data_IF_089852848784
#
_entry.id   IF_089852848784
#
_cell.length_a   1.000
_cell.length_b   1.000
_cell.length_c   1.000
_cell.angle_alpha   90.00
_cell.angle_beta   90.00
_cell.angle_gamma   90.00
#
_symmetry.space_group_name_H-M   'P 1'
#
loop_
_entity.id
_entity.type
_entity.pdbx_description
1 polymer ?
#
# COMPACT_ATOMS: atom_id res chain seq x y z
N UNK A 1 -2.58 -19.16 -9.43
CA UNK A 1 -3.35 -18.78 -10.53
C UNK A 1 -3.12 -17.63 -11.19
N UNK A 2 -2.48 -18.14 -12.40
CA UNK A 2 -2.16 -16.89 -13.35
C UNK A 2 -3.03 -15.90 -13.52
N UNK A 3 -4.19 -15.60 -13.60
CA UNK A 3 -5.37 -14.98 -14.16
C UNK A 3 -5.62 -14.05 -12.78
N UNK A 4 -5.51 -14.39 -11.80
CA UNK A 4 -5.50 -13.77 -10.48
C UNK A 4 -4.02 -12.32 -10.11
N UNK A 5 -3.23 -12.92 -10.82
CA UNK A 5 -1.76 -12.28 -11.00
C UNK A 5 -1.91 -11.43 -11.97
N UNK A 6 -2.38 -11.48 -13.22
CA UNK A 6 -2.95 -10.40 -13.96
C UNK A 6 -3.54 -9.69 -14.02
N UNK A 7 -4.87 -10.07 -13.29
CA UNK A 7 -5.95 -8.53 -13.09
C UNK A 7 -4.89 -7.65 -12.05
N UNK A 8 -4.51 -8.49 -10.98
CA UNK A 8 -4.11 -7.49 -9.97
C UNK A 8 -2.84 -6.99 -10.55
N UNK A 9 -1.88 -7.24 -11.36
CA UNK A 9 -1.15 -6.56 -12.29
C UNK A 9 -1.84 -5.05 -12.94
N UNK A 10 -2.75 -5.68 -13.85
CA UNK A 10 -3.72 -4.83 -14.58
C UNK A 10 -4.52 -3.45 -13.30
N UNK A 11 -4.64 -3.38 -12.03
CA UNK A 11 -5.59 -3.10 -10.91
C UNK A 11 -4.30 -2.13 -10.17
N UNK A 12 -3.24 -2.96 -10.34
CA UNK A 12 -2.18 -2.28 -9.33
C UNK A 12 -1.52 -0.81 -10.56
N UNK A 13 -1.60 -1.18 -11.88
CA UNK A 13 -1.14 -0.26 -13.11
C UNK A 13 -1.85 0.81 -13.26
N UNK A 14 -3.18 0.86 -12.90
CA UNK A 14 -4.26 1.74 -13.28
C UNK A 14 -4.12 2.45 -11.93
N UNK A 15 -3.74 1.94 -10.29
CA UNK A 15 -3.92 2.59 -9.40
C UNK A 15 -2.52 3.87 -9.43
N UNK A 16 -1.64 3.02 -9.81
CA UNK A 16 -0.17 4.07 -9.96
C UNK A 16 -0.73 4.89 -10.92
N UNK A 17 -1.21 4.86 -12.04
CA UNK A 17 -1.41 6.12 -13.11
C UNK A 17 -2.23 6.71 -12.63
N UNK A 18 -3.47 6.59 -11.89
CA UNK A 18 -4.35 7.90 -10.90
C UNK A 18 -3.75 8.19 -9.71
N UNK A 19 -3.12 7.89 -9.07
CA UNK A 19 -1.88 8.42 -8.19
C UNK A 19 -1.17 9.53 -8.58
N UNK A 20 -0.59 9.17 -9.65
CA UNK A 20 0.74 9.87 -10.28
C UNK A 20 -0.18 11.24 -10.96
N UNK A 21 -1.40 10.78 -11.74
CA UNK A 21 -1.79 12.14 -11.83
C UNK A 21 -2.93 12.90 -10.84
N UNK A 22 -2.90 12.34 -9.46
CA UNK A 22 -3.41 13.07 -8.19
C UNK A 22 -2.12 13.84 -7.65
N UNK A 23 -1.01 13.16 -8.03
CA UNK A 23 0.23 13.99 -7.42
C UNK A 23 1.04 15.31 -8.07
N UNK A 24 0.06 15.66 -9.29
CA UNK A 24 0.03 16.70 -10.43
C UNK A 24 -0.83 17.79 -9.61
N UNK A 25 -1.58 17.62 -9.15
CA UNK A 25 -3.05 18.33 -8.54
C UNK A 25 -2.88 18.74 -7.34
N UNK A 26 -2.87 18.44 -6.31
CA UNK A 26 -2.39 19.35 -4.97
C UNK A 26 -1.83 18.39 -3.93
N UNK A 27 -1.08 18.51 -2.97
CA UNK A 27 -0.28 17.62 -2.35
C UNK A 27 0.71 16.93 -2.56
N UNK A 28 1.54 17.06 -3.47
CA UNK A 28 2.63 16.77 -4.07
C UNK A 28 3.02 15.65 -3.31
N UNK A 29 3.68 15.29 -1.98
CA UNK A 29 4.57 14.38 -1.42
C UNK A 29 4.14 13.79 -0.89
N UNK A 30 2.69 13.71 -0.38
CA UNK A 30 1.66 12.57 0.19
C UNK A 30 1.37 11.59 -0.89
N UNK A 31 0.88 12.21 -1.94
CA UNK A 31 0.47 10.94 -3.39
C UNK A 31 1.90 10.77 -4.22
N UNK A 32 3.15 11.34 -3.84
CA UNK A 32 4.05 10.76 -4.74
C UNK A 32 4.38 9.75 -3.80
N UNK A 33 4.44 9.34 -2.54
CA UNK A 33 4.85 8.38 -1.77
C UNK A 33 3.65 7.13 -1.92
N UNK A 34 2.68 7.42 -1.98
CA UNK A 34 1.83 6.24 -2.57
C UNK A 34 1.89 6.20 -4.12
N UNK A 35 1.93 6.74 -4.78
CA UNK A 35 2.51 6.77 -6.60
C UNK A 35 4.09 5.67 -6.61
N UNK A 36 4.99 5.81 -5.72
CA UNK A 36 5.91 5.56 -5.99
C UNK A 36 5.93 3.84 -4.90
N UNK A 37 5.61 3.55 -4.26
CA UNK A 37 4.59 2.38 -3.81
C UNK A 37 3.73 1.34 -4.35
N UNK A 38 2.72 2.29 -5.50
CA UNK A 38 1.93 1.26 -6.14
C UNK A 38 2.67 1.09 -7.34
N UNK A 39 3.71 1.85 -7.94
CA UNK A 39 4.44 1.45 -9.30
C UNK A 39 5.44 0.35 -8.48
N UNK A 40 6.21 0.05 -7.52
CA UNK A 40 7.08 -1.00 -6.64
C UNK A 40 5.88 -2.05 -6.76
N UNK A 41 4.89 -2.26 -6.29
CA UNK A 41 4.03 -3.11 -6.05
C UNK A 41 3.38 -3.77 -7.49
N UNK A 42 3.54 -2.47 -8.88
CA UNK A 42 3.21 -3.71 -9.91
C UNK A 42 4.79 -3.63 -10.60
N UNK A 43 5.25 -3.77 -10.16
CA UNK A 43 6.80 -4.20 -10.68
C UNK A 43 6.70 -5.92 -10.00
N UNK A 44 6.70 -5.88 -8.55
CA UNK A 44 6.49 -6.93 -7.93
C UNK A 44 5.71 -8.23 -8.68
N UNK A 45 4.06 -7.21 -8.88
CA UNK A 45 3.45 -8.30 -9.46
C UNK A 45 3.84 -8.69 -10.95
N UNK A 46 4.27 -7.87 -11.62
CA UNK A 46 4.97 -8.05 -13.43
C UNK A 46 6.08 -9.28 -13.29
N UNK A 47 6.97 -8.98 -11.94
CA UNK A 47 7.84 -10.07 -11.48
C UNK A 47 7.12 -11.39 -11.51
N UNK A 48 6.14 -11.59 -10.66
CA UNK A 48 5.54 -12.67 -10.31
C UNK A 48 4.76 -13.31 -11.70
N UNK A 49 4.21 -12.45 -12.22
CA UNK A 49 4.13 -13.16 -13.55
C UNK A 49 4.83 -13.57 -14.66
N UNK A 50 6.13 -13.04 -14.79
CA UNK A 50 7.12 -13.64 -15.38
C UNK A 50 7.86 -14.92 -14.81
N UNK A 51 8.31 -14.79 -13.45
CA UNK A 51 8.23 -16.24 -12.56
C UNK A 51 7.29 -17.38 -13.31
N UNK A 52 6.07 -17.23 -13.26
CA UNK A 52 4.76 -18.30 -13.50
C UNK A 52 4.87 -18.54 -14.97
N UNK A 53 5.55 -17.96 -15.90
CA UNK A 53 5.45 -17.61 -17.58
C UNK A 53 6.25 -18.49 -17.96
N UNK A 54 7.96 -18.10 -17.64
CA UNK A 54 9.46 -18.71 -17.86
C UNK A 54 9.49 -19.99 -16.95
N UNK A 55 9.42 -20.32 -15.66
CA UNK A 55 9.37 -21.32 -14.86
C UNK A 55 11.11 -21.54 -14.93
N UNK A 56 12.20 -20.72 -15.29
CA UNK A 56 13.72 -20.50 -15.27
C UNK A 56 13.93 -20.18 -13.50
N UNK A 57 14.81 -21.22 -13.16
CA UNK A 57 15.10 -21.12 -11.66
C UNK A 57 15.97 -19.53 -11.76
N UNK A 58 16.45 -18.98 -12.73
CA UNK A 58 17.41 -17.66 -12.44
C UNK A 58 16.36 -16.78 -12.14
N UNK A 59 15.15 -17.09 -12.95
CA UNK A 59 13.77 -15.89 -12.83
C UNK A 59 12.83 -15.55 -11.57
N UNK A 60 13.33 -17.36 -10.72
CA UNK A 60 12.26 -17.65 -10.14
C UNK A 60 13.26 -16.66 -8.85
N UNK A 61 14.60 -16.88 -8.42
CA UNK A 61 15.67 -16.31 -7.52
C UNK A 61 15.60 -14.93 -8.09
N UNK A 62 15.20 -14.83 -9.05
CA UNK A 62 15.41 -12.70 -9.43
C UNK A 62 13.90 -12.23 -8.66
N UNK A 63 12.87 -13.03 -9.00
CA UNK A 63 11.58 -12.78 -8.34
C UNK A 63 11.63 -12.75 -7.22
N UNK A 64 11.88 -13.85 -6.26
CA UNK A 64 11.87 -13.52 -5.34
C UNK A 64 12.25 -12.65 -4.63
N UNK A 65 13.40 -12.47 -4.78
CA UNK A 65 14.30 -10.89 -4.02
C UNK A 65 13.58 -9.86 -4.75
N UNK A 66 13.16 -9.40 -6.18
CA UNK A 66 12.42 -8.78 -6.17
C UNK A 66 10.75 -8.27 -5.33
N UNK A 67 10.38 -9.76 -5.28
CA UNK A 67 9.21 -9.42 -4.25
C UNK A 67 9.21 -9.18 -2.90
N UNK A 68 10.62 -9.54 -2.22
CA UNK A 68 10.82 -9.23 -1.17
C UNK A 68 11.07 -7.42 -0.25
N UNK A 69 12.53 -7.21 -1.26
CA UNK A 69 12.67 -5.89 -1.38
C UNK A 69 11.46 -4.89 -1.75
N UNK A 70 10.49 -5.39 -2.65
CA UNK A 70 9.41 -4.73 -3.17
C UNK A 70 8.54 -4.35 -2.12
N UNK A 71 8.26 -5.64 -0.92
CA UNK A 71 7.29 -5.45 0.15
C UNK A 71 7.85 -4.43 1.19
N UNK A 72 8.82 -4.29 1.68
CA UNK A 72 9.77 -3.76 2.25
C UNK A 72 9.77 -2.23 1.77
N UNK A 73 10.32 -1.89 1.17
CA UNK A 73 10.41 -0.11 0.15
C UNK A 73 9.14 0.38 -0.15
N UNK A 74 7.97 -0.91 -0.61
CA UNK A 74 6.78 -0.37 -0.87
C UNK A 74 5.82 0.14 0.33
N UNK A 75 6.23 -0.70 1.83
CA UNK A 75 5.74 -0.17 3.14
C UNK A 75 5.99 0.92 3.49
N UNK A 76 7.88 0.79 3.43
CA UNK A 76 8.16 2.07 4.19
C UNK A 76 7.64 3.33 3.17
N UNK A 77 7.50 3.43 1.58
CA UNK A 77 6.80 4.78 1.42
C UNK A 77 5.48 4.62 1.66
N UNK A 78 4.49 3.72 1.73
CA UNK A 78 3.19 3.83 2.14
C UNK A 78 3.20 4.55 3.54
N UNK A 79 4.00 4.17 4.58
CA UNK A 79 3.99 4.93 5.99
C UNK A 79 4.30 5.97 6.18
N UNK A 80 5.49 6.52 5.05
CA UNK A 80 5.63 7.88 5.30
C UNK A 80 4.70 8.58 4.27
N UNK A 81 3.86 7.94 3.87
CA UNK A 81 2.42 9.13 2.92
C UNK A 81 1.88 8.77 4.17
N UNK A 82 1.72 8.12 5.09
CA UNK A 82 0.64 8.18 6.14
C UNK A 82 0.49 9.25 7.14
N UNK A 83 2.71 9.07 7.25
CA UNK A 83 2.79 10.06 8.13
C UNK A 83 2.54 11.93 7.90
N UNK A 84 2.68 11.98 6.67
CA UNK A 84 2.48 13.17 5.64
C UNK A 84 1.06 13.56 6.24
N UNK A 85 -0.30 12.42 5.69
CA UNK A 85 -1.43 13.23 5.91
C UNK A 85 -2.09 13.22 7.76
N UNK A 86 -1.26 12.19 7.95
CA UNK A 86 -1.15 12.81 9.56
C UNK A 86 -0.48 13.92 10.05
N UNK A 87 0.14 14.53 9.72
CA UNK A 87 0.87 15.61 10.04
C UNK A 87 0.01 17.02 9.63
N UNK A 88 -0.48 16.80 8.36
CA UNK A 88 -1.32 17.86 7.70
C UNK A 88 -2.66 17.75 8.03
N UNK A 89 -3.23 16.19 9.19
CA UNK A 89 -4.22 16.88 9.56
C UNK A 89 -4.82 17.47 11.17
N UNK A 90 -3.18 18.39 11.64
CA UNK A 90 -3.19 18.74 12.99
C UNK A 90 -2.53 20.34 11.99
N UNK A 91 -3.54 21.29 13.14
CA UNK A 91 -2.77 22.61 13.10
C UNK A 91 -1.29 23.30 12.90
N UNK A 92 -0.89 23.98 12.24
CA UNK A 92 0.20 24.23 11.89
C UNK A 92 1.68 24.24 13.48
N UNK A 93 0.93 24.68 14.26
CA UNK A 93 1.54 24.59 15.41
C UNK A 93 1.83 23.35 16.37
N UNK A 94 0.69 22.44 15.94
CA UNK A 94 0.75 21.24 16.67
C UNK A 94 1.72 19.98 15.28
N UNK A 95 1.94 20.08 14.01
CA UNK A 95 2.56 20.00 13.11
C UNK A 95 4.24 19.47 13.61
N UNK A 96 4.57 17.92 13.52
CA UNK A 96 6.34 17.94 13.58
C UNK A 96 6.89 18.02 12.43
N UNK A 97 8.30 17.97 12.34
CA UNK A 97 8.85 18.63 11.48
C UNK A 97 8.70 17.49 10.41
N UNK A 98 8.68 18.22 8.88
CA UNK A 98 8.47 17.66 7.84
C UNK A 98 9.46 16.13 7.91
N UNK A 99 10.65 16.35 8.24
CA UNK A 99 11.96 15.14 8.39
C UNK A 99 11.66 13.95 8.80
N UNK A 100 10.38 14.22 9.98
CA UNK A 100 9.91 12.85 10.27
C UNK A 100 9.07 12.51 9.62
N UNK A 101 8.65 12.57 8.50
CA UNK A 101 7.66 11.69 7.78
C UNK A 101 8.39 11.01 7.25
N UNK A 102 9.53 10.78 6.55
CA UNK A 102 10.81 10.46 6.38
C UNK A 102 11.09 9.47 7.19
N UNK A 103 10.76 8.94 8.43
CA UNK A 103 11.65 8.16 9.32
C UNK A 103 11.03 6.82 8.57
N UNK A 104 10.34 6.22 8.21
CA UNK A 104 9.53 4.84 7.64
C UNK A 104 10.68 4.51 6.69
N UNK A 105 11.39 5.22 5.96
CA UNK A 105 12.22 4.92 5.34
C UNK A 105 13.71 4.11 5.73
N UNK A 106 13.94 4.38 7.22
CA UNK A 106 14.93 3.67 7.77
C UNK A 106 14.72 2.80 7.80
N UNK A 107 13.43 1.60 7.63
CA UNK A 107 13.10 0.20 7.20
C UNK A 107 13.72 -0.54 6.45
N UNK A 108 14.01 0.12 5.49
CA UNK A 108 14.72 -0.35 3.77
C UNK A 108 16.12 -0.82 4.66
N UNK A 109 16.72 0.50 5.12
CA UNK A 109 18.40 0.36 5.59
C UNK A 109 18.50 -0.67 6.76
N UNK A 110 17.50 -0.47 7.66
CA UNK A 110 17.39 -1.38 9.06
C UNK A 110 17.30 -3.21 8.57
N UNK A 111 16.59 -3.43 7.29
CA UNK A 111 16.22 -4.65 6.84
C UNK A 111 17.57 -5.16 6.61
N UNK A 112 18.94 -4.47 6.36
CA UNK A 112 20.16 -5.17 5.82
C UNK A 112 20.53 -5.43 6.98
N UNK A 113 20.15 -5.27 8.40
CA UNK A 113 20.33 -6.54 9.57
C UNK A 113 20.20 -7.45 10.25
N UNK A 114 18.90 -7.93 9.28
CA UNK A 114 17.73 -8.92 9.82
C UNK A 114 17.60 -9.45 8.40
N UNK A 115 18.22 -9.68 7.30
CA UNK A 115 18.17 -10.43 6.24
C UNK A 115 18.00 -11.96 6.45
N UNK A 116 19.38 -12.06 7.09
CA UNK A 116 19.43 -13.61 7.07
C UNK A 116 18.64 -14.48 8.52
N UNK A 117 17.65 -13.50 8.83
CA UNK A 117 16.67 -14.60 9.62
C UNK A 117 15.37 -14.59 9.33
N UNK A 118 15.34 -15.88 8.53
CA UNK A 118 13.20 -15.89 8.29
C UNK A 118 12.52 -15.75 8.72
N UNK A 119 12.35 -15.94 10.68
CA UNK A 119 11.49 -15.46 11.56
C UNK A 119 11.58 -14.19 11.79
N UNK A 120 12.43 -13.45 12.18
CA UNK A 120 12.03 -11.92 12.17
C UNK A 120 12.11 -11.28 10.80
N UNK A 121 12.31 -11.57 9.78
CA UNK A 121 11.64 -11.15 8.79
C UNK A 121 10.07 -11.15 8.40
N UNK A 122 9.81 -12.21 9.07
CA UNK A 122 8.42 -12.64 8.78
C UNK A 122 7.50 -11.59 9.83
N UNK A 123 7.77 -11.99 10.64
CA UNK A 123 7.36 -10.85 12.01
C UNK A 123 7.36 -9.48 11.88
N UNK A 124 8.61 -9.09 11.55
CA UNK A 124 8.46 -7.69 10.51
C UNK A 124 7.89 -7.14 9.48
N UNK A 125 7.59 -8.06 8.94
CA UNK A 125 6.89 -7.64 7.43
C UNK A 125 4.93 -7.60 8.18
N UNK A 126 4.38 -8.93 9.22
CA UNK A 126 3.42 -8.84 9.85
C UNK A 126 3.22 -7.49 10.36
N UNK A 127 4.33 -6.77 11.55
CA UNK A 127 3.83 -5.66 12.15
C UNK A 127 3.89 -4.42 11.03
N UNK A 128 4.51 -4.29 10.13
CA UNK A 128 4.73 -3.23 9.60
C UNK A 128 3.39 -3.51 8.76
N UNK A 129 2.73 -4.58 7.65
CA UNK A 129 1.52 -4.39 7.21
C UNK A 129 0.63 -3.75 7.97
N UNK A 130 0.45 -4.71 9.44
CA UNK A 130 -0.86 -4.69 10.36
C UNK A 130 -0.53 -3.42 10.62
N UNK A 131 0.57 -2.48 11.05
CA UNK A 131 0.64 -0.99 11.33
C UNK A 131 0.25 -0.17 10.86
N UNK A 132 0.85 -0.13 9.46
CA UNK A 132 0.56 0.69 8.38
C UNK A 132 -1.63 0.56 8.11
N UNK A 133 -1.74 -0.64 7.94
CA UNK A 133 -3.59 -0.81 8.30
C UNK A 133 -4.15 -0.67 9.28
N UNK A 134 -4.04 -0.39 10.52
CA UNK A 134 -4.20 0.04 11.93
C UNK A 134 -3.95 1.85 11.67
N UNK A 135 -3.15 2.12 11.40
CA UNK A 135 -3.03 3.84 11.45
C UNK A 135 -3.61 4.41 10.42
N UNK A 136 -3.90 3.65 8.99
CA UNK A 136 -4.66 4.06 8.12
C UNK A 136 -6.46 3.71 8.43
N UNK A 137 -6.71 2.88 9.14
CA UNK A 137 -8.02 2.65 9.98
C UNK A 137 -8.54 3.70 10.89
N UNK A 138 -7.66 3.86 11.78
CA UNK A 138 -7.78 4.99 12.96
C UNK A 138 -7.97 6.69 12.30
N UNK A 139 -6.77 6.56 11.51
CA UNK A 139 -6.98 7.66 10.95
C UNK A 139 -8.39 8.30 9.84
N UNK A 140 -8.79 7.23 9.35
CA UNK A 140 -9.76 7.67 7.96
C UNK A 140 -10.98 6.76 8.69
N UNK A 141 -11.49 6.56 9.75
CA UNK A 141 -12.41 6.40 11.63
C UNK A 141 -12.73 7.74 11.59
N UNK A 142 -11.57 8.52 12.16
CA UNK A 142 -12.07 9.51 12.47
C UNK A 142 -12.20 10.82 11.44
N UNK A 143 -11.69 10.91 10.26
CA UNK A 143 -11.99 11.65 8.90
C UNK A 143 -13.44 11.40 9.05
N UNK A 144 -13.89 9.92 8.25
CA UNK A 144 -14.99 9.66 8.56
C UNK A 144 -16.48 10.11 9.59
N UNK A 145 -15.73 9.87 10.63
CA UNK A 145 -16.70 10.78 11.24
C UNK A 145 -16.92 12.18 11.25
N UNK A 146 -16.27 13.34 10.95
CA UNK A 146 -16.20 14.62 10.68
C UNK A 146 -16.68 15.25 9.74
N UNK A 147 -16.83 14.16 8.43
CA UNK A 147 -16.71 14.47 6.60
C UNK A 147 -17.02 12.53 6.03
N UNK A 148 -18.70 12.66 6.02
CA UNK A 148 -18.82 11.67 5.48
C UNK A 148 -18.19 11.00 3.83
N UNK A 149 -17.52 11.98 3.13
CA UNK A 149 -16.85 11.87 1.95
C UNK A 149 -15.72 10.97 2.12
N UNK A 150 -15.10 10.87 3.40
CA UNK A 150 -14.17 9.86 3.60
C UNK A 150 -14.21 8.56 3.69
N UNK A 151 -15.65 8.04 3.74
CA UNK A 151 -16.50 6.59 4.07
C UNK A 151 -15.99 5.67 2.99
N UNK A 152 -15.74 6.05 1.98
CA UNK A 152 -14.67 4.88 0.63
C UNK A 152 -13.61 4.48 0.84
N UNK A 153 -12.85 5.73 1.40
CA UNK A 153 -11.36 5.32 1.45
C UNK A 153 -11.62 4.59 2.98
N UNK A 154 -12.41 4.88 3.81
CA UNK A 154 -12.65 3.92 5.04
C UNK A 154 -12.72 2.29 4.63
N UNK A 155 -13.77 2.18 4.09
CA UNK A 155 -14.17 0.86 3.37
C UNK A 155 -13.22 0.13 2.70
N UNK A 156 -12.33 0.78 1.85
CA UNK A 156 -11.30 0.26 1.53
C UNK A 156 -10.15 0.19 2.37
N UNK A 157 -9.80 0.63 3.30
CA UNK A 157 -9.06 -0.14 4.62
C UNK A 157 -9.58 -1.15 5.27
N UNK A 158 -10.96 -0.62 5.80
CA UNK A 158 -11.85 -2.33 5.72
C UNK A 158 -11.30 -3.18 4.74
N UNK A 159 -11.12 -3.42 3.73
CA UNK A 159 -11.20 -4.34 3.11
C UNK A 159 -9.28 -4.97 2.99
N UNK A 160 -9.01 -4.33 3.02
CA UNK A 160 -7.38 -3.90 2.99
C UNK A 160 -7.34 -4.86 4.92
N UNK A 161 -7.75 -5.02 5.56
CA UNK A 161 -7.82 -5.52 6.72
C UNK A 161 -8.29 -6.77 6.86
N UNK A 162 -9.19 -6.82 6.23
CA UNK A 162 -9.73 -8.11 6.50
C UNK A 162 -8.92 -9.06 5.20
N UNK A 163 -8.71 -8.46 4.10
CA UNK A 163 -7.74 -9.56 3.46
C UNK A 163 -6.29 -9.45 4.47
N UNK A 164 -6.13 -9.08 5.03
CA UNK A 164 -4.73 -9.19 6.17
C UNK A 164 -4.99 -10.52 6.95
N UNK A 165 -6.12 -10.00 7.42
CA UNK A 165 -6.54 -10.91 8.70
C UNK A 165 -6.28 -12.17 7.91
N UNK A 166 -7.19 -12.33 6.63
CA UNK A 166 -7.47 -13.81 6.24
C UNK A 166 -5.61 -14.16 5.32
N UNK A 167 -5.34 -13.71 4.99
CA UNK A 167 -3.62 -14.03 4.52
C UNK A 167 -2.90 -14.30 5.96
N UNK A 168 -3.01 -13.99 6.84
CA UNK A 168 -2.23 -14.17 7.78
C UNK A 168 -2.49 -15.51 9.16
N UNK A 169 -4.05 -15.37 9.36
CA UNK A 169 -4.92 -16.27 10.00
C UNK A 169 -5.29 -17.84 9.19
N UNK A 170 -5.11 -17.75 7.60
CA UNK A 170 -5.93 -18.96 7.26
C UNK A 170 -4.58 -19.17 6.21
N UNK A 171 -4.00 -20.39 6.22
CA UNK A 171 -2.93 -20.99 6.13
C UNK A 171 -3.46 -21.77 4.16
N UNK A 172 -4.52 -21.96 4.00
CA UNK A 172 -5.25 -22.14 2.59
C UNK A 172 -5.69 -21.46 2.10
N UNK A 173 -5.26 -19.73 1.93
CA UNK A 173 -5.98 -18.57 1.37
C UNK A 173 -4.27 -18.32 1.27
N UNK A 174 -3.03 -18.53 1.88
CA UNK A 174 -2.01 -18.32 1.54
C UNK A 174 -1.38 -19.17 0.56
N UNK A 175 -1.56 -20.47 0.44
CA UNK A 175 -1.33 -21.52 -0.29
C UNK A 175 -2.08 -21.69 -1.81
N UNK A 176 -3.59 -22.78 -1.43
CA UNK A 176 -4.62 -23.70 -2.39
C UNK A 176 -5.30 -21.70 -3.04
N UNK A 177 -5.64 -21.09 -2.44
CA UNK A 177 -7.11 -20.38 -2.60
C UNK A 177 -6.35 -18.98 -2.11
N UNK A 178 -5.13 -18.32 -2.94
CA UNK A 178 -4.12 -17.39 -3.34
C UNK A 178 -4.79 -16.33 -4.23
N UNK A 179 -5.85 -16.51 -4.66
CA UNK A 179 -6.87 -15.38 -5.69
C UNK A 179 -7.86 -14.69 -4.48
N UNK A 180 -8.45 -15.48 -3.37
CA UNK A 180 -9.20 -14.85 -2.50
C UNK A 180 -8.45 -13.41 -1.95
N UNK A 181 -7.44 -13.29 -1.74
CA UNK A 181 -6.83 -12.12 -0.92
C UNK A 181 -6.10 -11.26 -1.94
N UNK A 182 -5.86 -11.83 -3.51
CA UNK A 182 -5.79 -11.18 -4.66
C UNK A 182 -6.90 -10.28 -4.76
N UNK A 183 -7.82 -10.68 -5.16
CA UNK A 183 -9.28 -10.18 -5.19
C UNK A 183 -9.60 -9.20 -4.32
N UNK A 184 -9.48 -9.39 -2.88
CA UNK A 184 -9.78 -8.72 -2.18
C UNK A 184 -8.95 -7.16 -1.83
N UNK A 185 -7.61 -7.36 -1.61
CA UNK A 185 -6.05 -6.29 -2.30
C UNK A 185 -6.47 -5.60 -3.61
N UNK A 186 -6.95 -6.18 -4.53
CA UNK A 186 -7.51 -5.68 -5.77
C UNK A 186 -8.88 -4.43 -5.59
N UNK A 187 -9.72 -4.98 -4.70
CA UNK A 187 -10.93 -4.65 -4.55
C UNK A 187 -10.41 -2.84 -3.79
N UNK A 188 -9.86 -3.48 -2.62
CA UNK A 188 -9.53 -2.47 -1.60
C UNK A 188 -8.81 -1.15 -2.24
N UNK A 189 -7.96 -1.48 -3.23
CA UNK A 189 -7.16 -0.92 -3.67
C UNK A 189 -8.14 -0.06 -5.12
N UNK A 190 -9.09 -0.49 -5.75
CA UNK A 190 -9.67 0.33 -6.13
C UNK A 190 -10.91 1.64 -5.60
N UNK A 191 -11.43 0.58 -4.76
CA UNK A 191 -12.02 1.43 -3.54
C UNK A 191 -11.84 2.82 -3.22
N UNK A 192 -10.25 2.97 -2.78
CA UNK A 192 -9.38 3.37 -2.36
C UNK A 192 -9.34 4.69 -3.07
N UNK A 193 -8.72 4.54 -4.07
CA UNK A 193 -8.40 5.36 -5.42
C UNK A 193 -9.92 6.51 -5.31
N UNK A 194 -10.86 6.08 -5.97
CA UNK A 194 -12.10 6.02 -5.87
C UNK A 194 -12.51 7.26 -5.07
N UNK A 195 -12.18 6.92 -3.83
CA UNK A 195 -12.15 8.06 -2.68
C UNK A 195 -11.73 8.77 -2.62
N UNK A 196 -10.36 8.35 -2.85
CA UNK A 196 -9.38 10.02 -3.28
C UNK A 196 -9.55 10.47 -4.22
N UNK A 197 -10.39 9.96 -5.29
CA UNK A 197 -10.46 10.89 -6.53
C UNK A 197 -12.16 12.32 -5.79
N UNK A 198 -13.42 11.31 -5.50
CA UNK A 198 -14.50 12.12 -4.61
C UNK A 198 -13.92 12.80 -4.18
N UNK A 199 -13.14 12.62 -2.72
CA UNK A 199 -12.56 13.87 -1.89
C UNK A 199 -12.14 15.09 -2.51
N UNK A 200 -10.86 15.08 -3.50
CA UNK A 200 -10.27 15.82 -3.78
C UNK A 200 -10.96 16.37 -5.16
N UNK A 201 -12.24 16.32 -5.81
CA UNK A 201 -13.09 16.81 -6.71
C UNK A 201 -13.75 18.08 -6.00
N UNK A 202 -14.34 17.40 -4.91
CA UNK A 202 -14.71 18.58 -3.81
C UNK A 202 -14.54 19.18 -3.15
N UNK A 203 -13.19 19.00 -3.02
CA UNK A 203 -11.98 20.00 -2.34
C UNK A 203 -11.86 21.43 -3.39
N UNK A 204 -11.78 21.06 -4.68
CA UNK A 204 -11.62 22.13 -5.91
C UNK A 204 -12.83 23.07 -5.63
N UNK A 205 -14.00 22.36 -5.94
CA UNK A 205 -15.38 22.72 -6.01
C UNK A 205 -15.45 23.72 -5.24
N UNK A 206 -15.50 23.84 -3.45
CA UNK A 206 -15.44 24.54 -2.93
C UNK A 206 -14.45 25.53 -2.42
N UNK A 207 -13.66 26.08 -3.07
CA UNK A 207 -11.84 26.96 -3.13
C UNK A 207 -12.57 27.64 -4.82
N UNK A 208 -13.49 27.67 -5.33
CA UNK A 208 -13.72 28.17 -6.50
C UNK A 208 -14.91 29.33 -6.15
#
# INVERSE_FOLDING_TARGET
>A
MVWATVLLLIISGYVAAKFFALTNKRGRLKFLGLTVASMIFTVMQFSVLLNHLMADPNVTVASEFIVEWGHITSLAFVLSSLAIFIRESKPVFAQFPMIYTALPLLIVISYLLVQDTYAIKTWLLIIYQGGAITVAFLMYSIYTYRRPKYAFILAGVIIFLISYILFWSISEVQGSYQWIWKLLVGAAMIISIFGYEQTETQVAANTT
#
